data_IF_341877993912
#
_entry.id   IF_341877993912
#
_cell.length_a   1.000
_cell.length_b   1.000
_cell.length_c   1.000
_cell.angle_alpha   90.00
_cell.angle_beta   90.00
_cell.angle_gamma   90.00
#
_symmetry.space_group_name_H-M   'P 1'
#
loop_
_entity.id
_entity.type
_entity.pdbx_description
1 polymer ?
#
# COMPACT_ATOMS: atom_id res chain seq x y z
N UNK A 1 23.20 -14.38 11.38
CA UNK A 1 23.24 -13.16 11.09
C UNK A 1 22.11 -12.51 11.68
N UNK A 2 22.00 -11.31 11.59
CA UNK A 2 20.65 -10.38 12.28
C UNK A 2 19.78 -10.19 11.62
N UNK A 3 18.57 -10.42 11.10
CA UNK A 3 17.39 -10.26 10.56
C UNK A 3 17.14 -8.82 10.06
N UNK A 4 17.39 -8.25 11.18
CA UNK A 4 16.97 -6.81 11.12
C UNK A 4 17.79 -5.79 10.42
N UNK A 5 19.03 -6.37 10.04
CA UNK A 5 19.88 -5.67 9.10
C UNK A 5 19.83 -5.93 8.09
N UNK A 6 19.10 -7.52 7.59
CA UNK A 6 18.88 -7.54 6.36
C UNK A 6 17.63 -7.24 5.73
N UNK A 7 16.67 -6.72 6.45
CA UNK A 7 15.63 -6.35 6.13
C UNK A 7 15.50 -4.76 6.02
N UNK A 8 16.57 -4.28 6.53
CA UNK A 8 16.93 -2.81 6.51
C UNK A 8 17.75 -2.41 5.05
N UNK A 9 18.89 -3.70 4.67
CA UNK A 9 19.64 -3.42 3.68
C UNK A 9 18.34 -3.86 2.62
N UNK A 10 17.53 -4.78 2.19
CA UNK A 10 16.44 -5.02 1.39
C UNK A 10 15.65 -3.78 1.14
N UNK A 11 15.43 -3.13 2.11
CA UNK A 11 14.49 -1.79 2.39
C UNK A 11 15.51 -0.65 0.99
N UNK A 12 17.04 -0.50 1.27
CA UNK A 12 17.46 0.73 1.23
C UNK A 12 17.50 -0.30 -0.51
N UNK A 13 17.81 -1.26 -0.63
CA UNK A 13 18.05 -1.76 -2.28
C UNK A 13 16.56 -1.52 -3.02
N UNK A 14 15.48 -1.88 -2.39
CA UNK A 14 14.30 -1.84 -3.18
C UNK A 14 14.06 0.06 -3.32
N UNK A 15 14.72 0.77 -2.19
CA UNK A 15 14.13 2.40 -2.56
C UNK A 15 14.68 2.94 -4.04
N UNK A 16 16.63 2.48 -3.59
CA UNK A 16 17.84 2.44 -4.63
C UNK A 16 17.41 2.27 -5.76
N UNK A 17 16.22 1.15 -6.76
CA UNK A 17 16.06 0.54 -7.64
C UNK A 17 14.26 1.99 -8.10
N UNK A 18 13.77 1.51 -6.80
CA UNK A 18 13.19 2.82 -6.88
C UNK A 18 13.29 4.09 -7.99
N UNK A 19 14.31 4.76 -7.12
CA UNK A 19 14.86 5.95 -7.19
C UNK A 19 15.19 6.00 -8.83
N UNK A 20 16.19 4.71 -9.16
CA UNK A 20 16.53 4.39 -10.48
C UNK A 20 15.88 4.73 -11.64
N UNK A 21 14.39 3.62 -10.98
CA UNK A 21 13.05 3.81 -12.29
C UNK A 21 12.82 5.22 -12.36
N UNK A 22 12.41 5.90 -11.79
CA UNK A 22 11.99 6.91 -11.61
C UNK A 22 12.89 8.33 -12.24
N UNK A 23 14.96 7.97 -12.07
CA UNK A 23 15.29 9.18 -12.94
C UNK A 23 15.38 8.38 -14.29
N UNK A 24 15.32 6.90 -14.30
CA UNK A 24 15.16 6.11 -16.13
C UNK A 24 13.77 7.13 -16.66
N UNK A 25 12.88 7.35 -16.16
CA UNK A 25 11.72 7.37 -16.37
C UNK A 25 11.41 8.91 -16.87
N UNK A 26 12.19 10.13 -15.76
CA UNK A 26 12.14 11.14 -16.01
C UNK A 26 13.30 11.49 -17.19
N UNK A 27 14.10 11.40 -16.98
CA UNK A 27 14.97 11.52 -17.99
C UNK A 27 14.81 11.05 -19.85
N UNK A 28 13.16 10.51 -19.97
CA UNK A 28 12.62 10.06 -21.25
C UNK A 28 11.58 11.19 -21.39
N UNK A 29 12.22 12.66 -20.99
CA UNK A 29 11.57 13.79 -22.32
C UNK A 29 12.05 13.27 -23.55
N UNK A 30 11.57 12.73 -24.47
CA UNK A 30 11.60 12.69 -25.94
C UNK A 30 11.59 13.86 -26.40
N UNK A 31 12.95 14.30 -27.14
CA UNK A 31 13.23 15.38 -27.49
C UNK A 31 12.09 15.65 -28.74
N UNK A 32 11.41 16.30 -28.47
CA UNK A 32 9.99 17.29 -29.15
C UNK A 32 10.50 18.71 -28.20
N UNK A 33 11.05 18.97 -29.55
CA UNK A 33 11.16 20.21 -29.76
C UNK A 33 9.76 21.55 -29.37
N UNK A 34 10.03 22.06 -28.13
CA UNK A 34 8.96 22.99 -28.09
C UNK A 34 9.74 24.01 -26.94
N UNK A 35 9.97 25.05 -26.95
CA UNK A 35 10.50 26.06 -25.40
C UNK A 35 9.73 26.23 -24.64
N UNK A 36 10.18 26.97 -23.76
CA UNK A 36 9.44 27.97 -22.67
C UNK A 36 8.36 26.79 -21.69
N UNK A 37 8.03 26.93 -20.70
CA UNK A 37 8.49 28.45 -19.39
C UNK A 37 8.65 27.81 -17.99
N UNK A 38 9.55 27.89 -17.23
CA UNK A 38 9.51 29.00 -15.94
C UNK A 38 8.58 28.07 -14.92
N UNK A 39 8.92 27.67 -13.60
CA UNK A 39 8.68 28.10 -12.37
C UNK A 39 8.30 27.16 -11.75
N UNK A 40 8.82 26.62 -10.29
CA UNK A 40 8.64 27.03 -9.06
C UNK A 40 7.48 26.52 -8.14
N UNK A 41 7.82 26.54 -6.97
CA UNK A 41 7.40 26.13 -5.13
C UNK A 41 5.51 26.34 -5.12
N UNK A 42 5.46 25.38 -4.12
CA UNK A 42 4.69 25.44 -2.72
C UNK A 42 4.50 24.28 -2.13
N UNK A 43 4.73 24.19 -0.76
CA UNK A 43 4.36 23.83 -0.23
C UNK A 43 2.85 24.31 0.65
N UNK A 44 1.91 23.52 1.42
CA UNK A 44 0.56 24.21 1.88
C UNK A 44 0.41 22.86 2.38
N UNK A 45 0.58 23.01 3.91
CA UNK A 45 -0.59 22.33 5.51
C UNK A 45 -1.70 23.18 5.18
N UNK A 46 -2.51 22.37 5.49
CA UNK A 46 -3.62 23.12 6.84
C UNK A 46 -4.34 22.23 7.50
N UNK A 47 -4.38 22.60 8.83
CA UNK A 47 -5.13 21.98 9.63
C UNK A 47 -5.77 23.20 10.07
N UNK A 48 -7.32 22.60 9.90
CA UNK A 48 -8.62 23.66 10.62
C UNK A 48 -8.89 22.70 11.55
N UNK A 49 -9.26 24.07 12.93
CA UNK A 49 -9.80 23.75 14.24
C UNK A 49 -10.92 24.90 14.26
N UNK A 50 -12.20 24.43 14.79
CA UNK A 50 -13.15 25.35 15.40
C UNK A 50 -14.51 24.91 16.00
N UNK A 51 -14.79 24.07 17.32
CA UNK A 51 -15.23 25.01 17.78
C UNK A 51 -16.49 25.28 17.33
N UNK A 52 -17.47 25.07 18.45
CA UNK A 52 -18.54 25.49 18.91
C UNK A 52 -19.51 25.17 20.44
N UNK A 53 -19.57 25.86 21.17
CA UNK A 53 -20.05 25.68 22.52
C UNK A 53 -21.67 25.79 22.57
N UNK A 54 -22.05 25.35 23.82
CA UNK A 54 -22.96 25.30 24.89
C UNK A 54 -24.21 25.91 24.46
N UNK A 55 -25.60 24.90 24.71
CA UNK A 55 -26.14 25.45 26.27
C UNK A 55 -27.01 24.21 26.90
N UNK A 56 -27.61 24.10 28.32
CA UNK A 56 -27.46 23.45 29.29
C UNK A 56 -28.72 22.78 29.93
N UNK A 57 -28.61 21.70 31.12
CA UNK A 57 -30.06 21.70 31.64
C UNK A 57 -30.42 20.45 32.34
N UNK A 58 -30.13 19.38 33.23
CA UNK A 58 -30.54 19.39 34.35
C UNK A 58 -31.62 18.28 34.25
N UNK A 59 -31.49 17.22 35.09
CA UNK A 59 -32.65 16.65 36.40
C UNK A 59 -31.72 15.16 36.05
N UNK A 60 -31.31 14.34 37.56
CA UNK A 60 -31.14 13.45 37.69
C UNK A 60 -33.07 12.40 38.13
N UNK A 61 -32.50 11.22 37.56
CA UNK A 61 -33.37 10.26 38.08
C UNK A 61 -32.65 8.57 38.12
N UNK A 62 -32.61 8.28 39.39
CA UNK A 62 -32.32 6.85 39.79
C UNK A 62 -32.92 5.80 38.54
N UNK A 63 -32.45 5.06 37.57
CA UNK A 63 -33.17 3.72 37.51
C UNK A 63 -32.13 2.32 37.21
N UNK A 64 -31.87 1.78 38.22
CA UNK A 64 -30.91 0.72 38.02
C UNK A 64 -31.79 -0.28 36.92
N UNK A 65 -31.40 -0.45 35.61
CA UNK A 65 -31.46 -1.83 34.90
C UNK A 65 -29.85 -2.35 34.94
N UNK A 66 -30.16 -3.53 35.05
CA UNK A 66 -29.18 -4.46 34.96
C UNK A 66 -28.69 -5.54 33.53
N UNK A 67 -28.41 -4.45 33.14
CA UNK A 67 -27.81 -4.92 31.82
C UNK A 67 -26.76 -5.44 32.17
N UNK A 68 -26.08 -7.11 32.25
CA UNK A 68 -24.90 -7.81 32.15
C UNK A 68 -24.53 -7.51 30.39
N UNK A 69 -23.94 -5.80 30.68
CA UNK A 69 -23.19 -6.33 29.30
C UNK A 69 -22.48 -7.39 29.71
N UNK A 70 -22.44 -8.20 28.78
CA UNK A 70 -21.31 -9.18 27.86
C UNK A 70 -20.41 -8.26 27.56
N UNK A 71 -18.95 -8.03 27.86
CA UNK A 71 -17.89 -7.63 27.66
C UNK A 71 -18.03 -8.59 26.57
N UNK A 72 -18.28 -8.36 25.31
CA UNK A 72 -17.93 -9.36 24.51
C UNK A 72 -16.54 -8.66 24.53
N UNK A 73 -15.24 -9.43 25.06
CA UNK A 73 -13.85 -9.29 24.78
C UNK A 73 -13.17 -9.26 23.43
N UNK A 74 -13.55 -8.48 22.54
CA UNK A 74 -13.37 -7.96 21.31
C UNK A 74 -11.99 -8.28 21.45
N UNK A 75 -11.42 -9.54 21.05
CA UNK A 75 -10.31 -10.27 21.36
C UNK A 75 -9.19 -9.88 20.34
N UNK A 76 -8.72 -8.03 20.61
CA UNK A 76 -7.71 -7.82 19.88
C UNK A 76 -6.45 -8.24 19.76
N UNK A 77 -6.86 -9.17 19.11
CA UNK A 77 -5.38 -10.05 18.79
C UNK A 77 -4.89 -9.51 17.62
N UNK A 78 -4.01 -8.53 18.16
CA UNK A 78 -3.18 -8.28 17.09
C UNK A 78 -2.75 -9.23 15.86
N UNK A 79 -2.95 -8.54 15.10
CA UNK A 79 -3.11 -9.23 13.43
C UNK A 79 -1.44 -10.33 13.69
N UNK A 80 -1.33 -11.46 13.54
CA UNK A 80 0.00 -12.33 13.37
C UNK A 80 0.81 -11.78 12.66
N UNK A 81 2.17 -11.93 12.55
CA UNK A 81 3.24 -11.80 11.65
C UNK A 81 2.85 -12.50 10.16
N UNK A 82 2.02 -13.38 9.91
CA UNK A 82 1.68 -14.34 9.02
C UNK A 82 0.93 -13.68 8.16
N UNK A 83 -0.27 -12.99 9.10
CA UNK A 83 -1.74 -12.01 8.44
C UNK A 83 -0.87 -10.57 7.63
N UNK A 84 0.21 -10.08 8.68
CA UNK A 84 0.65 -9.10 7.78
C UNK A 84 1.42 -9.58 6.50
N UNK A 85 2.55 -10.74 6.72
CA UNK A 85 2.97 -10.96 5.18
C UNK A 85 1.53 -11.16 4.28
N UNK A 86 0.24 -11.86 4.68
CA UNK A 86 -0.68 -12.61 3.49
C UNK A 86 -0.92 -11.08 3.24
N UNK A 87 -1.21 -10.36 4.22
CA UNK A 87 -1.80 -8.70 3.61
C UNK A 87 -1.03 -8.78 2.75
N UNK A 88 0.44 -7.57 2.99
CA UNK A 88 1.08 -7.11 1.83
C UNK A 88 1.31 -8.52 0.65
N UNK A 89 1.36 -9.45 0.48
CA UNK A 89 1.34 -10.21 -0.67
C UNK A 89 0.05 -9.65 -1.72
N UNK A 90 -0.94 -9.54 -1.04
CA UNK A 90 -2.47 -9.27 -1.94
C UNK A 90 -2.39 -7.84 -2.14
N UNK A 91 -1.66 -6.71 -1.33
CA UNK A 91 -1.28 -5.48 -1.97
C UNK A 91 -0.39 -5.72 -3.41
N UNK A 92 0.76 -6.62 -3.10
CA UNK A 92 2.01 -6.41 -4.02
C UNK A 92 0.86 -7.38 -5.49
N UNK A 93 -0.02 -8.12 -4.76
CA UNK A 93 -0.50 -8.78 -6.45
C UNK A 93 -1.64 -7.81 -6.67
N UNK A 94 -2.57 -7.08 -5.93
CA UNK A 94 -3.24 -5.80 -6.51
C UNK A 94 -2.30 -4.69 -7.32
N UNK A 95 -1.63 -4.69 -7.03
CA UNK A 95 -0.46 -3.42 -8.00
C UNK A 95 -0.07 -4.07 -8.88
N UNK A 96 0.57 -5.31 -8.79
CA UNK A 96 0.90 -5.75 -10.14
C UNK A 96 0.02 -6.37 -11.06
N UNK A 97 -1.77 -6.31 -10.58
CA UNK A 97 -2.64 -6.66 -11.70
C UNK A 97 -3.27 -5.09 -12.48
N UNK A 98 -2.68 -4.26 -11.54
CA UNK A 98 -2.78 -2.63 -12.19
C UNK A 98 -2.60 -2.22 -13.06
N UNK A 99 -0.65 -2.53 -13.02
CA UNK A 99 -0.08 -2.23 -13.69
C UNK A 99 -0.31 -3.02 -15.21
N UNK A 100 -0.30 -4.50 -15.13
CA UNK A 100 -0.89 -5.50 -15.99
C UNK A 100 -1.96 -4.60 -16.76
N UNK A 101 -3.13 -4.71 -16.16
CA UNK A 101 -4.45 -3.49 -16.93
C UNK A 101 -4.26 -2.30 -17.74
N UNK A 102 -3.23 -1.42 -16.83
CA UNK A 102 -2.71 0.20 -17.56
C UNK A 102 -1.89 -0.34 -18.80
N UNK A 103 -0.91 -1.83 -18.75
CA UNK A 103 -0.21 -2.19 -19.74
C UNK A 103 -1.18 -2.73 -21.00
N UNK A 104 -2.34 -3.23 -21.36
CA UNK A 104 -3.29 -4.01 -21.95
C UNK A 104 -4.02 -2.47 -22.16
N UNK A 105 -4.15 -1.59 -21.75
CA UNK A 105 -5.11 -0.30 -22.33
C UNK A 105 -4.04 0.76 -22.85
N UNK A 106 -2.86 0.53 -23.12
CA UNK A 106 -2.00 1.22 -23.53
C UNK A 106 -1.79 1.10 -25.13
N UNK A 107 -1.55 2.30 -25.96
CA UNK A 107 -1.02 1.87 -27.45
C UNK A 107 0.52 1.27 -27.62
N UNK A 108 0.94 1.59 -26.21
CA UNK A 108 2.15 0.77 -26.60
C UNK A 108 2.57 -1.14 -26.48
N UNK A 109 1.11 -1.77 -26.25
CA UNK A 109 1.04 -3.26 -25.70
C UNK A 109 1.83 -3.66 -26.66
N UNK A 110 1.74 -3.57 -27.92
CA UNK A 110 3.07 -4.56 -28.89
C UNK A 110 4.28 -4.03 -28.40
N UNK A 111 4.79 -3.15 -28.20
CA UNK A 111 6.01 -2.83 -27.85
C UNK A 111 7.21 -4.07 -27.27
N UNK A 112 7.82 -4.35 -27.97
CA UNK A 112 8.92 -5.76 -27.40
C UNK A 112 9.60 -5.51 -25.68
N UNK A 113 9.22 -4.37 -25.24
CA UNK A 113 9.96 -4.03 -23.73
C UNK A 113 8.51 -4.30 -22.73
N UNK A 114 7.38 -3.73 -23.30
CA UNK A 114 5.89 -3.74 -22.54
C UNK A 114 5.98 -5.54 -22.71
N UNK A 115 6.12 -6.88 -23.82
CA UNK A 115 5.68 -7.99 -23.71
C UNK A 115 6.65 -8.30 -22.64
N UNK A 116 8.05 -7.61 -22.78
CA UNK A 116 8.70 -8.21 -21.72
C UNK A 116 8.64 -7.98 -20.12
N UNK A 117 8.11 -7.30 -19.68
CA UNK A 117 7.40 -6.17 -18.38
C UNK A 117 6.13 -7.03 -18.55
N UNK A 118 5.77 -7.80 -19.16
CA UNK A 118 3.94 -8.27 -18.88
C UNK A 118 4.71 -9.66 -18.46
N UNK A 119 5.70 -10.41 -18.85
CA UNK A 119 6.04 -11.71 -18.53
C UNK A 119 6.79 -11.39 -17.26
N UNK A 120 7.20 -10.37 -17.20
CA UNK A 120 8.21 -10.67 -15.33
C UNK A 120 6.94 -10.36 -14.05
N UNK A 121 6.04 -9.09 -14.61
CA UNK A 121 4.59 -9.04 -13.70
C UNK A 121 3.96 -10.75 -13.61
N UNK A 122 3.80 -11.32 -14.86
CA UNK A 122 3.38 -12.54 -14.27
C UNK A 122 4.17 -13.62 -13.61
N UNK A 123 5.27 -13.62 -13.66
CA UNK A 123 6.31 -14.34 -13.02
C UNK A 123 6.07 -13.76 -11.66
N UNK A 124 5.97 -12.56 -11.15
CA UNK A 124 5.35 -12.21 -9.92
C UNK A 124 4.53 -12.04 -9.45
N UNK A 125 3.39 -12.42 -10.06
CA UNK A 125 2.27 -13.25 -9.93
C UNK A 125 2.51 -14.89 -9.14
N UNK A 126 3.04 -15.38 -9.97
CA UNK A 126 2.91 -17.01 -9.85
C UNK A 126 3.83 -17.29 -8.38
N UNK A 127 5.25 -16.29 -8.19
CA UNK A 127 5.66 -16.46 -6.64
C UNK A 127 5.21 -15.90 -5.52
N UNK A 128 4.36 -14.48 -5.96
CA UNK A 128 2.96 -14.34 -4.77
C UNK A 128 2.46 -15.56 -4.46
N UNK A 129 1.60 -15.99 -5.44
CA UNK A 129 0.88 -17.30 -5.17
C UNK A 129 1.64 -18.27 -4.60
N UNK A 130 2.69 -18.54 -4.65
CA UNK A 130 3.11 -19.69 -3.76
C UNK A 130 3.73 -19.11 -2.53
N UNK A 131 4.13 -18.03 -2.40
CA UNK A 131 4.16 -17.33 -0.72
C UNK A 131 2.97 -17.68 -0.04
N UNK A 132 2.22 -16.26 -1.06
CA UNK A 132 0.06 -16.60 0.25
C UNK A 132 0.18 -18.37 0.48
N UNK A 133 -0.05 -19.51 -0.43
CA UNK A 133 -0.15 -20.72 0.36
C UNK A 133 0.57 -20.94 1.09
N UNK A 134 1.98 -20.89 1.36
CA UNK A 134 3.00 -20.83 2.18
C UNK A 134 2.82 -20.40 3.70
N UNK A 135 2.66 -18.83 3.26
CA UNK A 135 1.90 -18.13 4.27
C UNK A 135 0.71 -19.11 5.11
N UNK A 136 -0.16 -19.21 4.36
CA UNK A 136 -1.74 -19.38 4.64
C UNK A 136 -1.45 -21.17 5.57
N UNK A 137 -0.63 -21.47 4.80
CA UNK A 137 -0.36 -23.49 5.55
C UNK A 137 0.50 -23.09 6.72
N UNK A 138 1.33 -22.24 6.95
CA UNK A 138 1.74 -21.63 8.20
C UNK A 138 0.95 -21.21 9.19
N UNK A 139 0.08 -20.91 9.00
CA UNK A 139 -0.96 -19.72 9.65
C UNK A 139 -2.28 -21.28 10.05
N UNK A 140 -1.88 -22.38 9.62
CA UNK A 140 -3.26 -23.17 9.84
C UNK A 140 -4.72 -23.18 9.30
N UNK A 141 -4.32 -22.31 7.76
CA UNK A 141 -5.92 -21.63 7.38
C UNK A 141 -6.01 -22.12 6.01
N UNK A 142 -7.00 -23.23 5.57
CA UNK A 142 -6.65 -23.82 4.17
C UNK A 142 -8.19 -23.54 3.37
#
# INVERSE_FOLDING_TARGET
MNRQKELRNLYRDFRSAIDSIQQATATKEIEVDNEEEEEEENMGEQEVVENQQNVPGEEEDHFENNEVEEEEESNDQLPSDLDLIVQEIDMLQNETNEILNLLKKSQIEKHPKVKSIRSQLMYVIQINNGLRERALRLAGRN
#
